data_IF_319251650435
#
_entry.id   IF_319251650435
#
_cell.length_a   1.000
_cell.length_b   1.000
_cell.length_c   1.000
_cell.angle_alpha   90.00
_cell.angle_beta   90.00
_cell.angle_gamma   90.00
#
_symmetry.space_group_name_H-M   'P 1'
#
loop_
_entity.id
_entity.type
_entity.pdbx_description
1 polymer ?
#
# COMPACT_ATOMS: atom_id res chain seq x y z
N UNK A 1 -14.25 -60.23 -28.14
CA UNK A 1 -12.78 -59.11 -28.17
C UNK A 1 -13.52 -58.37 -28.01
N UNK A 2 -12.98 -57.61 -27.13
CA UNK A 2 -12.71 -55.80 -26.86
C UNK A 2 -13.75 -55.08 -27.69
N UNK A 3 -14.39 -54.74 -26.74
CA UNK A 3 -15.38 -53.27 -26.82
C UNK A 3 -14.42 -51.90 -26.61
N UNK A 4 -14.68 -51.24 -27.74
CA UNK A 4 -13.33 -50.01 -27.78
C UNK A 4 -14.25 -48.61 -27.33
N UNK A 5 -14.15 -48.38 -26.40
CA UNK A 5 -15.16 -47.19 -25.67
C UNK A 5 -14.21 -45.63 -25.61
N UNK A 6 -14.33 -44.88 -26.60
CA UNK A 6 -13.46 -44.12 -27.11
C UNK A 6 -13.79 -42.61 -25.54
N UNK A 7 -12.82 -42.72 -24.83
CA UNK A 7 -13.17 -42.16 -24.03
C UNK A 7 -12.57 -40.33 -24.09
N UNK A 8 -13.97 -39.38 -24.52
CA UNK A 8 -13.64 -38.11 -24.90
C UNK A 8 -12.67 -37.32 -23.32
N UNK A 9 -11.75 -37.14 -23.09
CA UNK A 9 -10.84 -36.11 -22.47
C UNK A 9 -11.82 -34.99 -22.31
N UNK A 10 -12.19 -34.45 -21.36
CA UNK A 10 -13.25 -33.48 -20.81
C UNK A 10 -11.98 -32.87 -20.60
N UNK A 11 -11.59 -31.39 -21.18
CA UNK A 11 -10.77 -30.72 -20.91
C UNK A 11 -11.36 -29.44 -20.04
N UNK A 12 -10.90 -29.75 -18.48
CA UNK A 12 -11.56 -28.66 -17.83
C UNK A 12 -10.71 -27.71 -17.65
N UNK A 13 -11.27 -26.66 -18.27
CA UNK A 13 -11.01 -25.40 -18.13
C UNK A 13 -11.40 -24.54 -16.57
N UNK A 14 -10.28 -24.72 -16.05
CA UNK A 14 -10.64 -23.84 -14.53
C UNK A 14 -10.12 -22.46 -15.41
N UNK A 15 -11.23 -21.57 -15.40
CA UNK A 15 -11.82 -20.27 -15.40
C UNK A 15 -11.61 -20.07 -13.69
N UNK A 16 -10.25 -19.55 -13.13
CA UNK A 16 -10.01 -18.66 -12.57
C UNK A 16 -11.88 -17.89 -12.32
N UNK A 17 -12.51 -17.66 -11.89
CA UNK A 17 -13.31 -16.66 -11.67
C UNK A 17 -12.61 -15.93 -10.26
N UNK A 18 -12.38 -14.49 -11.07
CA UNK A 18 -12.48 -13.30 -10.30
C UNK A 18 -13.43 -12.85 -9.79
N UNK A 19 -13.28 -13.03 -8.34
CA UNK A 19 -14.76 -13.02 -7.74
C UNK A 19 -14.70 -11.60 -7.55
N UNK A 20 -16.04 -10.96 -7.80
CA UNK A 20 -15.91 -8.97 -7.90
C UNK A 20 -16.28 -8.87 -6.76
N UNK A 21 -14.48 -8.61 -5.63
CA UNK A 21 -14.12 -8.03 -4.62
C UNK A 21 -14.71 -6.94 -4.81
N UNK A 22 -16.15 -6.73 -3.77
CA UNK A 22 -16.34 -5.00 -4.09
C UNK A 22 -15.99 -4.49 -3.66
N UNK A 23 -15.33 -2.95 -4.14
CA UNK A 23 -14.60 -1.91 -3.60
C UNK A 23 -14.58 -1.64 -2.30
N UNK A 24 -13.61 -1.59 -1.01
CA UNK A 24 -13.55 -1.38 0.50
C UNK A 24 -13.52 -0.04 0.63
N UNK A 25 -13.59 0.74 0.91
CA UNK A 25 -13.97 2.37 1.81
C UNK A 25 -12.05 1.79 2.68
N UNK A 26 -11.46 3.47 2.16
CA UNK A 26 -10.34 3.64 3.18
C UNK A 26 -9.88 5.02 2.87
N UNK A 27 -8.68 5.11 3.41
CA UNK A 27 -8.01 6.13 3.45
C UNK A 27 -6.37 6.18 2.71
N UNK A 28 -6.31 7.34 1.79
CA UNK A 28 -4.58 7.70 1.30
C UNK A 28 -3.74 9.06 2.17
N UNK A 29 -2.74 8.42 2.00
CA UNK A 29 -1.45 9.54 2.01
C UNK A 29 -0.70 9.50 1.12
N UNK A 30 -0.10 10.47 1.07
CA UNK A 30 0.97 10.68 -0.73
C UNK A 30 2.19 10.46 -0.10
N UNK A 31 3.30 9.79 -0.83
CA UNK A 31 4.27 10.05 -0.44
C UNK A 31 5.36 10.29 -2.20
N UNK A 32 6.60 10.42 -1.48
CA UNK A 32 7.21 10.49 -3.15
C UNK A 32 8.18 9.71 -2.91
N UNK A 33 7.95 8.43 -3.64
CA UNK A 33 9.07 7.37 -3.62
C UNK A 33 10.59 7.42 -3.93
N UNK A 34 10.56 8.59 -4.73
CA UNK A 34 11.92 9.13 -5.57
C UNK A 34 12.64 9.55 -4.50
N UNK A 35 12.27 9.89 -3.35
CA UNK A 35 12.93 10.02 -2.62
C UNK A 35 13.53 8.94 -1.52
N UNK A 36 13.09 7.60 -1.42
CA UNK A 36 13.34 6.72 -1.03
C UNK A 36 14.96 5.91 -1.59
N UNK A 37 15.75 5.56 -0.78
CA UNK A 37 17.11 4.91 -2.03
C UNK A 37 16.54 3.25 -1.95
N UNK A 38 15.21 2.70 -1.30
CA UNK A 38 14.83 1.81 -1.30
C UNK A 38 13.70 1.35 -1.33
N UNK A 39 12.43 0.59 -1.91
CA UNK A 39 11.30 -0.03 -1.37
C UNK A 39 11.70 -1.55 -0.86
N UNK A 40 10.35 -2.03 -0.25
CA UNK A 40 10.32 -2.87 1.06
C UNK A 40 10.26 -4.36 -0.32
N UNK A 41 9.35 -3.74 -1.28
CA UNK A 41 9.01 -4.91 -2.15
C UNK A 41 10.24 -5.52 -3.31
N UNK A 42 11.33 -6.65 -3.04
CA UNK A 42 12.26 -6.76 -4.00
C UNK A 42 11.94 -7.21 -5.32
N UNK A 43 12.95 -6.22 -6.32
CA UNK A 43 12.84 -6.22 -7.54
C UNK A 43 12.08 -4.82 -8.22
N UNK A 44 11.57 -4.03 -7.44
CA UNK A 44 10.93 -2.91 -7.46
C UNK A 44 11.54 -1.66 -7.52
N UNK A 45 11.55 -0.53 -8.55
CA UNK A 45 12.07 0.76 -8.08
C UNK A 45 11.79 1.53 -7.45
N UNK A 46 12.19 2.37 -6.26
CA UNK A 46 12.10 3.53 -5.71
C UNK A 46 11.43 4.78 -6.48
N UNK A 47 10.21 4.70 -7.29
CA UNK A 47 9.80 5.41 -8.23
C UNK A 47 8.26 5.70 -8.50
N UNK A 48 7.88 6.60 -8.51
CA UNK A 48 6.42 7.10 -8.69
C UNK A 48 5.20 6.14 -9.45
N UNK A 49 6.18 5.74 -10.43
CA UNK A 49 5.46 4.67 -11.64
C UNK A 49 6.43 3.45 -11.77
N UNK A 50 5.70 2.81 -12.10
CA UNK A 50 5.77 1.61 -12.06
C UNK A 50 5.31 0.77 -13.73
N UNK A 51 5.09 1.80 -14.45
CA UNK A 51 4.80 1.81 -16.37
C UNK A 51 3.19 1.36 -15.86
N UNK A 52 2.95 1.72 -17.67
CA UNK A 52 1.49 1.50 -18.15
C UNK A 52 0.88 2.38 -17.25
N UNK A 53 0.85 3.45 -17.06
CA UNK A 53 0.43 3.91 -16.25
C UNK A 53 -0.10 3.99 -14.70
N UNK A 54 0.41 2.72 -13.86
CA UNK A 54 0.48 2.17 -13.08
C UNK A 54 1.40 3.15 -11.85
N UNK A 55 0.83 3.75 -10.80
CA UNK A 55 0.96 4.28 -9.69
C UNK A 55 2.07 3.56 -8.64
N UNK A 56 2.90 3.77 -8.25
CA UNK A 56 3.60 3.14 -7.28
C UNK A 56 2.70 3.34 -5.55
N UNK A 57 2.68 2.58 -5.01
CA UNK A 57 1.89 2.29 -3.70
C UNK A 57 2.53 1.59 -2.69
N UNK A 58 2.48 2.03 -1.61
CA UNK A 58 2.36 0.73 -0.31
C UNK A 58 1.11 1.08 0.71
N UNK A 59 0.83 -0.38 1.28
CA UNK A 59 -0.08 -0.71 1.40
C UNK A 59 -0.27 -1.04 2.90
N UNK A 60 -1.22 -1.47 4.08
CA UNK A 60 -1.03 -2.05 5.34
C UNK A 60 -1.60 -3.19 5.58
N UNK A 61 -2.47 -3.67 6.50
CA UNK A 61 -3.14 -4.53 6.37
C UNK A 61 -4.95 -4.19 5.97
N UNK A 62 -5.42 -4.70 4.71
CA UNK A 62 -6.84 -4.79 4.22
C UNK A 62 -7.70 -5.45 5.23
N UNK A 63 -7.70 -5.96 6.22
CA UNK A 63 -8.32 -7.31 7.24
C UNK A 63 -10.00 -6.96 6.50
N UNK A 64 -10.55 -8.61 6.82
CA UNK A 64 -10.14 -9.37 6.32
C UNK A 64 -9.54 -9.73 4.74
N UNK A 65 -9.27 -9.13 4.32
CA UNK A 65 -9.41 -9.26 2.47
C UNK A 65 -8.12 -9.71 2.04
N UNK A 66 -7.01 -8.74 3.18
CA UNK A 66 -5.81 -9.03 2.66
C UNK A 66 -4.54 -8.51 3.55
N UNK A 67 -4.02 -9.59 4.26
CA UNK A 67 -3.06 -9.33 5.53
C UNK A 67 -1.65 -8.45 4.61
N UNK A 68 -1.58 -7.21 5.48
CA UNK A 68 -0.76 -6.50 5.27
C UNK A 68 0.55 -7.03 5.82
N UNK A 69 1.70 -6.40 5.41
CA UNK A 69 3.38 -6.77 5.81
C UNK A 69 3.43 -6.30 7.41
N UNK A 70 3.54 -6.96 8.28
CA UNK A 70 3.58 -7.15 10.04
C UNK A 70 5.56 -6.61 9.77
N UNK A 71 5.65 -5.33 10.12
CA UNK A 71 7.36 -4.80 10.31
C UNK A 71 7.14 -4.69 11.96
N UNK A 72 8.46 -4.96 12.72
CA UNK A 72 8.47 -4.66 14.39
C UNK A 72 9.11 -3.54 14.64
N UNK A 73 8.34 -2.88 15.68
CA UNK A 73 9.09 -1.69 15.73
C UNK A 73 8.22 -1.27 17.29
N UNK A 74 9.16 0.16 18.07
CA UNK A 74 8.81 0.60 19.38
C UNK A 74 8.51 1.85 18.95
N UNK A 75 6.68 2.15 19.75
CA UNK A 75 6.48 3.52 19.29
C UNK A 75 6.74 4.64 20.66
N UNK A 76 8.32 4.68 20.52
CA UNK A 76 9.13 5.24 21.11
C UNK A 76 9.35 6.87 20.40
N UNK A 77 8.29 7.86 20.87
CA UNK A 77 8.55 9.05 21.04
C UNK A 77 10.03 9.65 20.86
N UNK A 78 11.30 9.19 21.22
CA UNK A 78 12.31 9.81 21.43
C UNK A 78 13.44 9.22 20.33
N UNK A 79 12.41 7.87 19.75
CA UNK A 79 13.19 7.50 18.65
C UNK A 79 12.71 8.00 17.43
N UNK A 80 12.07 9.47 17.20
CA UNK A 80 11.32 10.52 16.30
C UNK A 80 12.59 11.79 16.14
N UNK A 81 12.90 11.93 14.91
CA UNK A 81 13.58 13.15 14.95
C UNK A 81 12.88 14.76 14.79
N UNK A 82 10.99 14.13 15.17
CA UNK A 82 9.73 15.45 14.96
C UNK A 82 9.68 16.17 13.70
N UNK A 83 9.77 15.27 12.41
CA UNK A 83 9.71 15.53 11.55
C UNK A 83 9.62 14.22 9.80
N UNK A 84 8.53 13.70 10.70
CA UNK A 84 8.00 12.44 10.25
C UNK A 84 9.49 11.13 10.35
N UNK A 85 10.54 10.94 10.55
CA UNK A 85 11.41 10.25 10.30
C UNK A 85 11.97 9.38 11.89
N UNK A 86 11.94 8.48 11.78
CA UNK A 86 12.76 7.75 12.87
C UNK A 86 14.02 7.64 12.97
N UNK A 87 14.96 8.13 14.08
CA UNK A 87 16.33 8.48 14.56
C UNK A 87 16.86 7.37 15.36
N UNK A 88 17.46 5.89 14.72
CA UNK A 88 18.10 5.01 15.18
C UNK A 88 16.70 3.98 15.57
N UNK A 89 15.94 3.66 14.27
CA UNK A 89 15.83 2.70 13.75
C UNK A 89 16.07 1.51 13.46
N UNK A 90 17.02 0.69 14.35
CA UNK A 90 17.41 -0.27 14.70
C UNK A 90 16.88 -1.77 14.76
N UNK A 91 16.54 -2.41 13.88
CA UNK A 91 15.71 -3.74 13.61
C UNK A 91 16.23 -3.87 12.84
N UNK A 92 17.57 -3.88 12.19
CA UNK A 92 18.73 -4.19 11.69
C UNK A 92 18.49 -5.95 11.70
N UNK A 93 18.49 -7.16 10.94
CA UNK A 93 19.01 -8.08 10.74
C UNK A 93 20.10 -8.17 9.71
N UNK A 94 21.23 -7.41 10.60
CA UNK A 94 22.22 -7.88 10.21
C UNK A 94 23.14 -8.99 9.46
N UNK A 95 22.58 -9.79 8.29
CA UNK A 95 23.09 -10.95 7.55
C UNK A 95 24.24 -9.75 6.79
N UNK A 96 25.30 -10.05 6.78
CA UNK A 96 26.91 -9.21 6.38
C UNK A 96 26.49 -8.86 4.71
N UNK A 97 26.50 -7.55 4.60
CA UNK A 97 27.38 -6.86 3.45
C UNK A 97 25.91 -6.77 2.78
N UNK A 98 24.39 -7.11 3.10
CA UNK A 98 23.08 -6.18 2.77
C UNK A 98 22.07 -5.23 3.62
N UNK A 99 22.07 -4.37 2.90
CA UNK A 99 21.38 -3.48 4.30
C UNK A 99 19.73 -3.75 3.35
N UNK A 100 19.76 -4.82 4.63
CA UNK A 100 17.84 -5.07 4.39
C UNK A 100 17.34 -4.08 5.34
N UNK A 101 17.00 -3.00 4.96
CA UNK A 101 15.65 -2.60 5.32
C UNK A 101 14.46 -2.82 5.94
N UNK A 102 14.63 -3.42 7.09
CA UNK A 102 13.68 -4.47 8.08
C UNK A 102 12.63 -4.43 7.56
N UNK A 103 12.68 -6.06 6.56
CA UNK A 103 11.68 -6.55 5.56
C UNK A 103 11.15 -6.87 6.16
N UNK A 104 9.54 -6.45 6.05
CA UNK A 104 8.26 -6.57 6.89
C UNK A 104 7.96 -8.76 5.96
N UNK A 105 8.48 -9.42 6.87
CA UNK A 105 9.16 -11.08 5.96
C UNK A 105 8.20 -11.26 5.10
N UNK A 106 6.20 -10.81 5.32
CA UNK A 106 5.67 -11.61 4.73
C UNK A 106 5.19 -10.35 3.72
N UNK A 107 5.42 -9.90 2.54
CA UNK A 107 5.38 -8.90 1.53
C UNK A 107 4.52 -9.61 0.52
N UNK A 108 3.91 -10.61 1.04
CA UNK A 108 2.24 -11.39 0.22
C UNK A 108 1.89 -10.68 -0.68
N UNK A 109 1.59 -9.41 -1.11
CA UNK A 109 1.07 -8.44 -1.60
C UNK A 109 1.73 -7.80 -2.61
N UNK A 110 3.37 -8.06 -2.49
CA UNK A 110 3.90 -7.37 -3.39
C UNK A 110 3.77 -7.49 -4.63
N UNK A 111 3.76 -6.53 -5.56
CA UNK A 111 3.60 -6.39 -7.19
C UNK A 111 1.85 -6.78 -7.65
N UNK A 112 1.02 -6.64 -6.58
CA UNK A 112 -0.30 -6.88 -6.44
C UNK A 112 -0.63 -5.43 -7.49
N UNK A 113 -1.67 -5.05 -7.82
CA UNK A 113 -2.87 -3.80 -8.60
C UNK A 113 -3.96 -3.82 -7.75
N UNK A 114 -3.99 -2.56 -8.06
CA UNK A 114 -5.38 -1.72 -7.15
C UNK A 114 -5.78 -0.77 -7.74
N UNK A 115 -7.16 -0.91 -8.21
CA UNK A 115 -8.21 0.10 -8.77
C UNK A 115 -8.34 1.38 -7.23
N UNK A 116 -8.31 2.26 -7.70
CA UNK A 116 -8.20 3.40 -6.32
C UNK A 116 -9.25 4.78 -6.86
N UNK A 117 -10.36 5.04 -6.14
CA UNK A 117 -11.24 6.29 -6.71
C UNK A 117 -11.45 7.33 -5.64
N UNK A 118 -11.19 8.07 -5.47
CA UNK A 118 -11.42 9.38 -4.46
C UNK A 118 -13.07 9.16 -4.33
N UNK A 119 -13.25 9.31 -3.03
CA UNK A 119 -14.75 9.11 -2.51
C UNK A 119 -14.71 10.85 -2.08
N UNK A 120 -13.81 11.25 -1.20
CA UNK A 120 -13.50 12.53 -0.74
C UNK A 120 -12.39 12.67 0.08
N UNK A 121 -12.25 14.45 0.49
CA UNK A 121 -11.53 15.00 1.57
C UNK A 121 -11.53 13.82 2.55
N UNK A 122 -10.41 13.46 3.23
CA UNK A 122 -10.14 12.77 4.32
C UNK A 122 -9.80 14.31 5.90
N UNK A 123 -9.01 15.47 5.09
CA UNK A 123 -8.58 16.37 5.90
C UNK A 123 -9.69 17.72 5.94
N UNK A 124 -11.21 17.03 5.92
CA UNK A 124 -11.80 17.70 5.56
C UNK A 124 -12.10 19.15 4.85
N UNK A 125 -11.80 18.93 3.67
CA UNK A 125 -11.61 20.09 3.04
C UNK A 125 -12.82 20.50 1.83
N UNK A 126 -12.94 21.91 1.97
CA UNK A 126 -14.78 22.42 1.52
C UNK A 126 -14.05 22.75 0.01
N UNK A 127 -12.85 22.98 -0.29
CA UNK A 127 -12.82 23.71 -1.73
C UNK A 127 -11.96 22.52 -2.03
N UNK A 128 -12.05 21.85 -3.66
CA UNK A 128 -11.36 21.22 -4.01
C UNK A 128 -13.09 19.77 -4.70
N UNK A 129 -12.65 18.68 -5.29
CA UNK A 129 -13.09 17.47 -5.24
C UNK A 129 -12.25 16.60 -6.23
N UNK A 130 -12.77 15.00 -5.79
CA UNK A 130 -12.51 14.07 -6.09
C UNK A 130 -12.81 14.33 -7.70
N UNK A 131 -12.25 13.66 -8.71
CA UNK A 131 -11.96 13.53 -10.25
C UNK A 131 -12.89 12.56 -11.15
N UNK A 132 -13.86 12.12 -9.84
CA UNK A 132 -14.31 10.86 -10.65
C UNK A 132 -13.35 9.58 -11.13
N UNK A 133 -11.97 10.14 -11.40
CA UNK A 133 -10.87 9.38 -12.42
C UNK A 133 -10.36 7.78 -11.44
N UNK A 134 -10.16 6.24 -12.04
CA UNK A 134 -10.12 5.39 -11.02
C UNK A 134 -8.35 5.23 -11.72
N UNK A 135 -7.67 5.22 -10.86
CA UNK A 135 -5.84 4.56 -10.98
C UNK A 135 -5.84 3.81 -10.63
N UNK A 136 -4.99 2.58 -11.15
CA UNK A 136 -4.11 1.87 -10.58
C UNK A 136 -2.87 2.07 -10.31
N UNK A 137 -2.90 1.30 -8.83
CA UNK A 137 -1.55 1.38 -8.19
C UNK A 137 -0.85 -0.20 -8.18
N UNK A 138 0.26 0.15 -7.77
CA UNK A 138 1.01 -1.57 -7.68
C UNK A 138 1.35 -1.24 -6.49
N UNK A 139 1.31 -2.62 -5.71
CA UNK A 139 2.17 -2.52 -3.98
C UNK A 139 3.62 -2.68 -4.39
N UNK A 140 4.52 -1.74 -3.91
CA UNK A 140 5.93 -2.23 -4.45
C UNK A 140 6.69 -1.65 -2.72
N UNK A 141 5.93 -1.21 -1.88
CA UNK A 141 6.82 -0.84 -0.08
C UNK A 141 5.54 -1.33 0.19
N UNK A 142 6.15 -1.84 1.52
CA UNK A 142 5.21 -2.06 2.67
C UNK A 142 5.03 -0.76 3.92
N UNK A 143 3.52 -0.61 3.81
CA UNK A 143 3.55 0.51 5.10
C UNK A 143 2.61 -0.04 6.02
N UNK A 144 3.75 -0.83 6.85
CA UNK A 144 3.51 -1.87 7.67
C UNK A 144 1.99 -1.06 9.29
N UNK A 145 1.39 -1.86 9.65
CA UNK A 145 0.76 -1.27 11.26
C UNK A 145 2.09 -1.10 12.46
N UNK A 146 3.09 -1.57 12.45
CA UNK A 146 3.90 -1.65 13.27
C UNK A 146 5.38 -1.19 13.12
N UNK A 147 5.64 -0.34 12.38
CA UNK A 147 7.08 0.31 11.88
C UNK A 147 7.32 1.82 12.30
N UNK A 148 9.05 1.44 13.24
CA UNK A 148 8.71 3.46 13.56
C UNK A 148 8.89 4.15 12.70
N UNK A 149 9.41 4.30 11.92
CA UNK A 149 8.81 4.91 10.91
C UNK A 149 7.45 5.45 10.04
N UNK A 150 6.64 4.97 10.48
CA UNK A 150 5.43 5.21 10.37
C UNK A 150 5.08 5.90 11.97
N UNK A 151 5.22 5.08 12.84
CA UNK A 151 4.93 6.00 13.98
C UNK A 151 5.50 7.86 13.90
N UNK A 152 6.48 8.10 12.95
CA UNK A 152 7.18 9.41 13.28
C UNK A 152 6.64 10.23 12.78
N UNK A 153 5.76 9.30 11.99
CA UNK A 153 4.54 10.34 10.58
C UNK A 153 3.21 11.13 11.18
N UNK A 154 3.10 10.35 12.18
CA UNK A 154 1.82 11.20 13.34
C UNK A 154 2.20 12.06 14.29
N UNK A 155 1.34 13.45 14.62
CA UNK A 155 1.30 13.70 15.61
C UNK A 155 1.98 13.86 16.80
N UNK A 156 1.11 12.44 17.42
CA UNK A 156 1.69 12.87 19.12
C UNK A 156 3.27 12.38 18.67
N UNK A 157 4.13 11.78 17.32
CA UNK A 157 5.43 11.78 17.55
C UNK A 157 6.19 12.76 16.66
N UNK A 158 5.37 13.78 16.50
CA UNK A 158 6.14 15.16 15.52
C UNK A 158 5.77 14.84 14.62
N UNK A 159 4.95 13.74 13.88
CA UNK A 159 5.05 14.21 12.30
C UNK A 159 3.65 14.96 11.99
N UNK A 160 3.04 15.00 10.64
CA UNK A 160 2.49 15.79 10.08
C UNK A 160 1.04 15.11 9.86
N UNK A 161 0.84 13.48 9.84
CA UNK A 161 -0.12 12.88 9.16
C UNK A 161 -1.13 12.45 10.72
N UNK A 162 -2.57 12.77 10.59
CA UNK A 162 -3.37 12.31 11.61
C UNK A 162 -3.22 11.12 11.40
N UNK A 163 -3.20 10.52 13.00
CA UNK A 163 -3.24 8.66 13.08
C UNK A 163 -4.13 8.10 12.34
N UNK A 164 -5.46 8.85 12.17
CA UNK A 164 -6.51 8.00 10.36
C UNK A 164 -5.67 7.85 9.37
N UNK A 165 -5.00 8.51 9.22
CA UNK A 165 -4.21 8.28 7.73
C UNK A 165 -3.18 7.41 7.71
N UNK A 166 -2.32 7.51 8.98
CA UNK A 166 -1.31 6.46 9.33
C UNK A 166 -1.91 5.14 8.90
N UNK A 167 -1.16 3.85 8.14
CA UNK A 167 -1.41 2.92 8.15
C UNK A 167 -1.09 1.69 9.16
N UNK A 168 -1.50 2.48 10.20
CA UNK A 168 -1.31 1.76 11.59
C UNK A 168 -2.81 1.73 12.60
N UNK A 169 -3.70 2.22 11.97
CA UNK A 169 -4.88 2.79 12.63
C UNK A 169 -5.66 1.27 12.67
N UNK A 170 -5.99 0.82 13.43
CA UNK A 170 -6.70 -0.82 13.77
C UNK A 170 -8.14 -0.58 13.01
N UNK A 171 -8.82 -1.69 12.14
CA UNK A 171 -9.41 -1.39 11.19
C UNK A 171 -9.69 -0.11 10.18
N UNK A 172 -8.87 0.65 9.77
CA UNK A 172 -8.41 1.43 8.92
C UNK A 172 -7.66 0.85 7.54
N UNK A 173 -8.04 0.83 6.00
CA UNK A 173 -7.71 0.40 5.19
C UNK A 173 -7.29 1.47 4.54
N UNK A 174 -5.34 1.33 4.87
CA UNK A 174 -4.95 2.91 4.26
C UNK A 174 -4.34 2.54 2.96
N UNK A 175 -3.61 3.15 2.19
CA UNK A 175 -2.52 3.46 0.88
C UNK A 175 -1.79 4.68 1.05
N UNK A 176 -0.46 4.46 1.01
CA UNK A 176 0.76 5.59 0.81
C UNK A 176 0.84 5.49 -0.73
N UNK A 177 0.60 6.35 -1.87
CA UNK A 177 0.18 6.40 -2.76
C UNK A 177 1.00 7.39 -3.77
N UNK A 178 1.79 7.04 -4.29
CA UNK A 178 2.70 8.04 -5.23
C UNK A 178 2.31 9.28 -5.45
N UNK A 179 2.97 10.68 -4.65
CA UNK A 179 2.37 11.77 -4.64
C UNK A 179 1.75 12.08 -6.06
N UNK A 180 2.29 11.57 -7.25
CA UNK A 180 1.88 12.31 -8.69
C UNK A 180 0.98 11.78 -9.16
N UNK A 181 0.03 11.04 -8.23
CA UNK A 181 -1.56 10.44 -8.42
C UNK A 181 -2.36 11.30 -7.92
N UNK A 182 -2.02 12.16 -7.23
CA UNK A 182 -3.02 12.95 -6.48
C UNK A 182 -3.71 14.27 -7.34
N UNK A 183 -2.75 14.35 -8.00
CA UNK A 183 -4.06 15.14 -9.15
C UNK A 183 -4.37 14.48 -9.71
N UNK A 184 -4.40 13.16 -10.11
CA UNK A 184 -5.55 12.40 -11.01
C UNK A 184 -6.62 11.96 -10.53
N UNK A 185 -6.46 11.86 -8.81
CA UNK A 185 -7.76 11.13 -8.17
C UNK A 185 -7.94 12.67 -7.64
N UNK A 186 -7.66 13.91 -7.65
CA UNK A 186 -8.50 14.98 -6.67
C UNK A 186 -7.78 15.97 -6.51
N UNK A 187 -8.44 17.21 -6.93
CA UNK A 187 -7.83 18.63 -6.73
C UNK A 187 -7.57 19.08 -5.17
N UNK A 188 -8.22 18.18 -4.48
CA UNK A 188 -7.72 18.71 -3.01
C UNK A 188 -6.04 18.31 -2.64
N UNK A 189 -5.69 19.19 -1.72
CA UNK A 189 -4.13 19.42 -1.50
C UNK A 189 -4.14 18.65 -0.31
N UNK A 190 -5.19 18.01 0.49
CA UNK A 190 -4.78 16.90 1.56
C UNK A 190 -4.99 15.39 0.71
N UNK A 191 -5.12 14.77 2.13
CA UNK A 191 -4.66 13.18 2.06
C UNK A 191 -6.73 13.06 1.58
N UNK A 192 -6.91 11.69 0.99
CA UNK A 192 -8.11 11.14 0.99
C UNK A 192 -9.14 10.15 1.13
N UNK A 193 -10.55 10.54 1.58
CA UNK A 193 -10.73 9.14 1.68
C UNK A 193 -11.51 8.32 0.24
N UNK A 194 -11.07 7.08 0.26
CA UNK A 194 -10.73 6.76 -1.37
C UNK A 194 -11.97 5.18 -1.58
N UNK A 195 -12.39 4.49 -2.64
CA UNK A 195 -12.30 3.52 -2.59
C UNK A 195 -11.31 2.45 -2.77
N UNK A 196 -10.84 1.12 -2.62
CA UNK A 196 -9.95 0.17 -3.27
C UNK A 196 -10.50 -0.96 -3.98
N UNK A 197 -10.37 -1.48 -5.06
CA UNK A 197 -10.52 -2.63 -5.62
C UNK A 197 -9.47 -3.45 -6.14
N UNK A 198 -9.64 -5.00 -5.84
CA UNK A 198 -8.37 -5.83 -6.66
C UNK A 198 -8.66 -5.63 -7.98
N UNK A 199 -7.46 -5.22 -8.85
CA UNK A 199 -7.62 -5.83 -10.18
C UNK A 199 -6.14 -6.24 -10.43
N UNK A 200 -6.23 -6.31 -11.72
CA UNK A 200 -5.00 -7.51 -12.57
C UNK A 200 -3.87 -6.12 -12.89
N UNK A 201 -2.81 -6.44 -12.36
CA UNK A 201 -1.48 -5.31 -13.53
C UNK A 201 -1.64 -6.11 -14.93
#
# INVERSE_FOLDING_TARGET
MHNGAAIAAAAIFFASAIGVVGAVAGVSTFNDFTTQTTVACSGFPPTNSQGNAIFAAAMSDLSPLWVGARCEGTMDANKCNGQGSCVDCVGLLILMDTFISAACPDEELCGTCFNIRCTGSLDGEVTGACTNNVIKVKIVDACPATHPANYCKIPEFGGNIRPIEACEQPNTNAMDIAVTARSVLSTFQGNLNIDIEATSC
#
